data_IF_801241727660
#
_entry.id   IF_801241727660
#
_cell.length_a   1.000
_cell.length_b   1.000
_cell.length_c   1.000
_cell.angle_alpha   90.00
_cell.angle_beta   90.00
_cell.angle_gamma   90.00
#
_symmetry.space_group_name_H-M   'P 1'
#
loop_
_entity.id
_entity.type
_entity.pdbx_description
1 polymer ?
#
# COMPACT_ATOMS: atom_id res chain seq x y z
N UNK A 1 -6.25 -23.35 -2.26
CA UNK A 1 -4.90 -23.91 -1.94
C UNK A 1 -3.60 -23.22 -1.61
N UNK A 2 -2.94 -23.79 -0.77
CA UNK A 2 -1.78 -23.50 -0.87
C UNK A 2 -0.54 -24.09 -1.59
N UNK A 3 -0.13 -23.48 -2.43
CA UNK A 3 0.89 -24.26 -3.36
C UNK A 3 2.83 -23.84 -3.29
N UNK A 4 3.45 -24.43 -2.99
CA UNK A 4 4.66 -24.63 -2.69
C UNK A 4 5.50 -24.26 -3.92
N UNK A 5 6.11 -23.43 -4.32
CA UNK A 5 7.09 -23.35 -5.64
C UNK A 5 8.53 -23.55 -5.46
N UNK A 6 9.09 -24.09 -6.52
CA UNK A 6 10.35 -24.68 -6.21
C UNK A 6 11.32 -23.48 -6.79
N UNK A 7 11.77 -22.96 -5.78
CA UNK A 7 12.79 -21.67 -6.39
C UNK A 7 12.21 -20.54 -6.74
N UNK A 8 11.18 -20.58 -6.32
CA UNK A 8 9.83 -19.44 -7.01
C UNK A 8 9.07 -19.79 -8.69
N UNK A 9 9.90 -20.94 -8.91
CA UNK A 9 9.16 -20.81 -10.39
C UNK A 9 7.72 -21.46 -10.29
N UNK A 10 7.27 -20.61 -10.81
CA UNK A 10 5.76 -20.67 -11.32
C UNK A 10 4.81 -21.33 -12.27
N UNK A 11 6.12 -21.14 -13.43
CA UNK A 11 5.84 -21.80 -14.84
C UNK A 11 6.04 -23.30 -14.59
N UNK A 12 6.33 -23.90 -13.24
CA UNK A 12 6.29 -25.30 -13.33
C UNK A 12 4.72 -26.21 -13.69
N UNK A 13 4.61 -27.04 -13.46
CA UNK A 13 3.47 -27.84 -14.01
C UNK A 13 2.15 -27.71 -13.13
N UNK A 14 2.41 -28.11 -11.52
CA UNK A 14 1.77 -27.87 -10.53
C UNK A 14 1.27 -26.47 -10.91
N UNK A 15 2.00 -25.47 -10.13
CA UNK A 15 1.55 -24.02 -10.52
C UNK A 15 0.69 -23.44 -11.22
N UNK A 16 1.16 -23.90 -12.62
CA UNK A 16 0.51 -23.62 -13.60
C UNK A 16 -1.13 -24.09 -14.04
N UNK A 17 -1.25 -25.48 -13.29
CA UNK A 17 -2.52 -26.27 -13.55
C UNK A 17 -3.52 -25.43 -12.35
N UNK A 18 -2.52 -24.90 -11.17
CA UNK A 18 -3.86 -24.40 -10.15
C UNK A 18 -3.98 -22.73 -10.59
N UNK A 19 -3.24 -22.01 -10.94
CA UNK A 19 -3.51 -20.55 -11.59
C UNK A 19 -4.77 -20.63 -12.50
N UNK A 20 -4.19 -21.76 -13.41
CA UNK A 20 -5.54 -21.84 -14.84
C UNK A 20 -6.97 -22.31 -14.21
N UNK A 21 -7.21 -22.92 -12.66
CA UNK A 21 -8.01 -23.43 -12.30
C UNK A 21 -9.18 -22.30 -11.40
N UNK A 22 -7.71 -21.44 -10.48
CA UNK A 22 -8.26 -20.52 -9.60
C UNK A 22 -8.59 -19.32 -10.10
N UNK A 23 -9.48 -17.86 -9.77
CA UNK A 23 -9.79 -16.67 -10.25
C UNK A 23 -8.37 -15.62 -9.57
N UNK A 24 -7.11 -16.46 -9.66
CA UNK A 24 -6.12 -15.68 -9.29
C UNK A 24 -5.36 -16.38 -8.17
N UNK A 25 -4.22 -15.60 -7.87
CA UNK A 25 -3.02 -16.19 -7.20
C UNK A 25 -2.60 -14.76 -6.46
N UNK A 26 -2.00 -15.38 -5.22
CA UNK A 26 -1.00 -14.11 -4.25
C UNK A 26 -0.33 -14.98 -4.33
N UNK A 27 1.26 -14.11 -5.07
CA UNK A 27 2.78 -14.70 -4.98
C UNK A 27 3.31 -14.37 -3.86
N UNK A 28 3.75 -14.88 -3.25
CA UNK A 28 5.07 -14.42 -2.00
C UNK A 28 6.38 -14.83 -2.98
N UNK A 29 7.16 -13.88 -2.50
CA UNK A 29 8.29 -13.90 -3.22
C UNK A 29 9.38 -13.66 -1.40
N UNK A 30 10.73 -14.45 -1.95
CA UNK A 30 11.18 -14.98 -1.28
C UNK A 30 12.38 -13.82 -1.36
N UNK A 31 12.77 -13.19 -2.04
CA UNK A 31 13.65 -11.92 -2.06
C UNK A 31 12.64 -10.74 -0.60
N UNK A 32 11.52 -10.56 -1.58
CA UNK A 32 10.45 -9.54 -0.75
C UNK A 32 10.76 -9.87 0.52
N UNK A 33 10.83 -11.27 1.27
CA UNK A 33 10.50 -11.36 2.33
C UNK A 33 11.83 -11.30 3.27
N UNK A 34 13.10 -11.65 2.32
CA UNK A 34 14.40 -11.29 3.43
C UNK A 34 15.37 -9.91 3.58
N UNK A 35 14.56 -9.15 2.64
CA UNK A 35 14.33 -7.44 2.56
C UNK A 35 13.62 -6.97 3.20
N UNK A 36 12.86 -7.77 4.10
CA UNK A 36 12.11 -7.49 5.39
C UNK A 36 10.25 -6.97 4.89
N UNK A 37 9.91 -7.16 3.69
CA UNK A 37 8.53 -6.47 2.88
C UNK A 37 8.03 -7.88 3.75
N UNK A 38 6.88 -7.97 4.70
CA UNK A 38 6.25 -8.35 5.10
C UNK A 38 4.45 -8.01 5.28
N UNK A 39 3.35 -8.69 4.86
CA UNK A 39 3.77 -9.61 3.61
C UNK A 39 4.43 -9.66 2.52
N UNK A 40 5.15 -10.81 2.39
CA UNK A 40 5.72 -10.41 1.14
C UNK A 40 5.43 -10.51 -0.23
N UNK A 41 4.51 -9.90 -0.32
CA UNK A 41 3.41 -10.24 -1.51
C UNK A 41 3.69 -9.36 -3.02
N UNK A 42 4.58 -10.30 -3.81
CA UNK A 42 4.97 -9.33 -5.27
C UNK A 42 3.32 -9.29 -5.59
N UNK A 43 3.43 -7.80 -5.73
CA UNK A 43 1.99 -7.27 -6.72
C UNK A 43 2.56 -7.23 -7.95
N UNK A 44 3.31 -7.33 -8.35
CA UNK A 44 3.54 -7.61 -10.11
C UNK A 44 3.27 -8.78 -10.99
N UNK A 45 3.10 -9.99 -9.81
CA UNK A 45 3.26 -11.33 -9.94
C UNK A 45 1.54 -11.81 -9.60
N UNK A 46 0.92 -11.33 -8.58
CA UNK A 46 -0.04 -11.34 -8.55
C UNK A 46 -1.38 -11.09 -8.81
N UNK A 47 -2.11 -11.68 -9.43
CA UNK A 47 -3.54 -11.68 -9.94
C UNK A 47 -4.80 -11.55 -9.12
N UNK A 48 -5.46 -10.65 -9.33
CA UNK A 48 -7.23 -11.00 -8.93
C UNK A 48 -8.27 -11.14 -10.41
N UNK A 49 -8.24 -11.72 -10.69
CA UNK A 49 -10.02 -11.57 -11.64
C UNK A 49 -11.27 -10.89 -11.17
N UNK A 50 -11.32 -11.92 -9.86
CA UNK A 50 -12.38 -10.93 -9.17
C UNK A 50 -12.37 -10.06 -8.07
N UNK A 51 -11.37 -9.89 -7.58
CA UNK A 51 -10.27 -8.77 -6.27
C UNK A 51 -11.42 -7.18 -6.53
N UNK A 52 -10.96 -6.47 -7.48
CA UNK A 52 -11.69 -5.56 -7.81
C UNK A 52 -12.72 -5.07 -8.13
N UNK A 53 -13.80 -6.38 -8.28
CA UNK A 53 -15.34 -6.26 -7.78
C UNK A 53 -15.82 -6.25 -6.75
N UNK A 54 -14.95 -6.72 -5.77
CA UNK A 54 -15.06 -7.77 -4.51
C UNK A 54 -14.64 -6.31 -3.16
N UNK A 55 -13.49 -4.72 -3.65
CA UNK A 55 -13.26 -4.06 -3.10
C UNK A 55 -14.72 -3.09 -2.72
N UNK A 56 -14.91 -2.86 -1.32
CA UNK A 56 -15.76 -1.53 -1.44
C UNK A 56 -14.87 -0.53 -2.49
N UNK A 57 -16.06 0.67 -2.56
CA UNK A 57 -15.79 2.06 -3.77
C UNK A 57 -14.87 2.63 -3.15
N UNK A 58 -14.96 2.73 -1.78
CA UNK A 58 -13.57 3.47 -0.87
C UNK A 58 -12.59 2.76 -1.07
N UNK A 59 -12.39 1.66 -0.77
CA UNK A 59 -10.88 0.79 -1.51
C UNK A 59 -10.42 0.72 -2.69
N UNK A 60 -11.60 0.54 -3.85
CA UNK A 60 -10.90 0.81 -4.97
C UNK A 60 -10.33 2.14 -5.61
N UNK A 61 -11.11 3.35 -4.75
CA UNK A 61 -10.82 4.54 -5.22
C UNK A 61 -9.18 4.94 -4.37
N UNK A 62 -9.11 4.51 -2.75
CA UNK A 62 -7.37 4.72 -2.67
C UNK A 62 -6.65 4.02 -3.49
N UNK A 63 -6.71 2.98 -3.90
CA UNK A 63 -5.83 1.80 -4.17
C UNK A 63 -5.74 1.86 -5.75
N UNK A 64 -6.49 2.66 -6.31
CA UNK A 64 -6.40 3.32 -7.91
C UNK A 64 -4.90 2.90 -8.54
N UNK A 65 -4.09 3.65 -7.77
CA UNK A 65 -2.96 4.16 -8.61
C UNK A 65 -1.60 3.57 -8.14
N UNK A 66 -2.22 2.57 -6.63
CA UNK A 66 -1.11 2.05 -5.92
C UNK A 66 0.03 0.92 -7.05
N UNK A 67 -0.72 0.17 -7.64
CA UNK A 67 -0.25 -0.88 -8.78
C UNK A 67 1.05 0.08 -9.38
N UNK A 68 0.78 1.38 -10.10
CA UNK A 68 1.54 2.18 -10.95
C UNK A 68 2.65 2.51 -10.13
N UNK A 69 2.40 3.02 -9.08
CA UNK A 69 3.40 3.69 -8.05
C UNK A 69 4.50 2.90 -7.67
N UNK A 70 4.26 1.24 -7.37
CA UNK A 70 5.09 0.86 -6.87
C UNK A 70 5.70 -0.02 -7.88
N UNK A 71 4.67 -0.02 -9.47
CA UNK A 71 5.74 -0.75 -10.74
C UNK A 71 6.94 0.80 -11.19
N UNK A 72 6.74 1.83 -11.15
CA UNK A 72 7.41 2.72 -11.22
C UNK A 72 8.85 2.89 -10.01
N UNK A 73 8.14 2.60 -8.85
CA UNK A 73 9.31 2.56 -7.79
C UNK A 73 10.03 1.40 -8.14
N UNK A 74 9.92 -0.14 -8.30
CA UNK A 74 10.28 -0.98 -8.51
C UNK A 74 11.80 -0.80 -10.04
N UNK A 75 11.31 -0.22 -11.18
CA UNK A 75 12.13 -0.10 -12.25
C UNK A 75 13.12 1.05 -11.82
N UNK A 76 12.16 1.92 -11.20
CA UNK A 76 13.59 3.17 -10.86
C UNK A 76 14.26 2.62 -9.56
N UNK A 77 13.86 1.78 -8.30
CA UNK A 77 15.11 1.16 -7.28
C UNK A 77 16.04 0.34 -7.92
N UNK A 78 15.72 -0.40 -9.01
CA UNK A 78 16.59 -1.36 -10.34
C UNK A 78 17.73 -0.73 -10.61
N UNK A 79 17.02 0.86 -11.52
CA UNK A 79 18.95 1.77 -12.04
C UNK A 79 19.40 2.50 -11.10
N UNK A 80 18.76 2.26 -9.84
CA UNK A 80 19.82 3.24 -8.33
C UNK A 80 21.49 1.63 -7.73
N UNK A 81 20.99 0.76 -8.49
CA UNK A 81 21.20 -0.59 -7.77
C UNK A 81 22.75 -0.14 -9.03
N UNK A 82 22.61 0.26 -10.08
CA UNK A 82 23.51 0.05 -10.89
C UNK A 82 24.40 1.58 -11.24
N UNK A 83 24.46 1.79 -10.20
CA UNK A 83 25.32 3.43 -9.49
C UNK A 83 24.44 4.50 -10.78
N UNK A 84 23.43 4.23 -11.29
CA UNK A 84 23.03 6.15 -11.91
C UNK A 84 22.83 7.19 -11.78
N UNK A 85 22.91 8.39 -11.82
CA UNK A 85 23.45 9.44 -11.28
C UNK A 85 21.69 9.57 -11.29
N UNK A 86 20.79 10.20 -10.46
CA UNK A 86 18.87 10.45 -10.53
C UNK A 86 18.94 11.74 -9.87
N UNK A 87 18.09 12.14 -11.19
CA UNK A 87 17.54 13.49 -10.77
C UNK A 87 16.79 13.61 -9.64
N UNK A 88 16.40 15.01 -8.73
CA UNK A 88 15.29 15.16 -7.96
C UNK A 88 14.18 14.66 -7.93
N UNK A 89 13.46 14.62 -8.94
CA UNK A 89 12.11 14.28 -9.15
C UNK A 89 11.98 12.35 -9.32
N UNK A 90 13.16 12.38 -10.23
CA UNK A 90 13.69 10.65 -9.62
C UNK A 90 13.58 10.02 -8.12
N UNK A 91 14.78 10.70 -7.64
CA UNK A 91 14.77 10.66 -6.15
C UNK A 91 13.63 10.65 -5.13
N UNK A 92 12.47 11.84 -5.48
CA UNK A 92 11.49 12.10 -4.69
C UNK A 92 10.66 10.60 -4.98
N UNK A 93 10.58 9.91 -6.39
CA UNK A 93 9.39 8.87 -6.68
C UNK A 93 10.19 7.88 -6.17
N UNK A 94 11.54 7.69 -5.74
CA UNK A 94 11.68 6.65 -4.87
C UNK A 94 11.49 6.30 -3.84
N UNK A 95 11.83 7.78 -2.93
CA UNK A 95 11.86 7.76 -1.44
C UNK A 95 9.94 7.92 -1.53
N UNK A 96 9.06 8.15 -2.00
CA UNK A 96 7.89 8.11 -2.16
C UNK A 96 7.55 6.71 -2.42
N UNK A 97 7.94 6.02 -3.30
CA UNK A 97 8.05 4.51 -3.30
C UNK A 97 8.37 3.77 -2.17
N UNK A 98 9.34 3.88 -1.19
CA UNK A 98 10.07 3.33 -0.25
C UNK A 98 8.99 3.44 0.93
N UNK A 99 8.62 5.05 0.91
CA UNK A 99 6.88 5.04 2.27
C UNK A 99 5.75 4.28 1.81
N UNK A 100 5.38 4.48 0.63
CA UNK A 100 4.59 3.42 0.26
C UNK A 100 4.44 2.15 0.41
N UNK A 101 5.78 1.69 0.43
CA UNK A 101 6.27 0.01 0.54
C UNK A 101 6.32 -0.03 2.03
N UNK A 102 6.78 0.61 2.78
CA UNK A 102 6.80 0.09 4.24
C UNK A 102 5.51 0.75 4.68
N UNK A 103 4.34 1.32 4.23
CA UNK A 103 2.62 1.49 4.66
C UNK A 103 2.20 0.42 4.30
N UNK A 104 2.51 -0.60 3.55
CA UNK A 104 2.36 -1.78 2.84
C UNK A 104 2.53 -2.85 3.78
N UNK A 105 3.68 -2.86 4.74
CA UNK A 105 3.75 -3.98 5.59
C UNK A 105 2.49 -3.89 7.02
N UNK A 106 2.28 -4.96 7.18
CA UNK A 106 1.11 -5.46 7.88
C UNK A 106 2.06 -6.25 9.24
N UNK A 107 1.87 -5.88 10.55
CA UNK A 107 2.03 -7.09 11.93
C UNK A 107 1.10 -8.59 11.84
N UNK A 108 1.65 -9.57 11.90
CA UNK A 108 0.83 -10.78 11.94
C UNK A 108 -0.26 -9.97 12.67
N UNK A 109 -1.60 -10.99 12.94
CA UNK A 109 -2.79 -10.67 13.67
C UNK A 109 -2.93 -9.40 13.91
N UNK A 110 -2.60 -8.25 13.21
CA UNK A 110 -3.01 -6.91 13.69
C UNK A 110 -3.69 -6.74 12.00
N UNK A 111 -5.22 -7.02 11.52
CA UNK A 111 -5.50 -6.64 11.02
C UNK A 111 -5.83 -5.16 10.74
N UNK A 112 -6.18 -4.04 9.78
CA UNK A 112 -6.68 -3.26 9.90
C UNK A 112 -8.23 -3.11 9.21
N UNK A 113 -8.81 -2.27 9.72
CA UNK A 113 -9.73 -1.97 8.48
C UNK A 113 -9.52 -1.45 7.91
N UNK A 114 -11.30 -1.66 6.61
CA UNK A 114 -11.05 -1.40 5.12
C UNK A 114 -11.25 0.01 5.19
N UNK A 115 -11.56 1.27 6.17
CA UNK A 115 -11.23 2.52 6.22
C UNK A 115 -10.03 3.07 7.02
N UNK A 116 -9.39 2.25 7.40
CA UNK A 116 -8.05 2.49 8.04
C UNK A 116 -6.89 2.72 6.69
N UNK A 117 -7.03 0.92 6.21
CA UNK A 117 -6.17 0.59 4.92
C UNK A 117 -6.63 2.18 3.90
N UNK A 118 -8.27 2.54 3.61
CA UNK A 118 -8.15 3.46 2.67
C UNK A 118 -7.41 4.78 3.17
N UNK A 119 -7.48 5.35 4.32
CA UNK A 119 -6.96 6.36 5.15
C UNK A 119 -5.32 6.67 5.04
N UNK A 120 -4.54 5.37 5.30
CA UNK A 120 -3.62 5.49 4.89
C UNK A 120 -3.22 5.65 3.98
N UNK A 121 -3.49 4.78 3.23
CA UNK A 121 -3.14 4.52 1.59
C UNK A 121 -3.59 5.83 0.94
N UNK A 122 -4.52 6.78 1.44
CA UNK A 122 -4.93 8.28 0.76
C UNK A 122 -3.63 8.92 1.31
N UNK A 123 -3.44 9.06 2.67
CA UNK A 123 -2.25 10.16 3.19
C UNK A 123 -1.05 9.38 2.38
N UNK A 124 -0.67 8.74 2.16
CA UNK A 124 0.75 8.30 1.89
C UNK A 124 0.43 8.62 0.39
N UNK A 125 -0.02 8.30 -0.99
CA UNK A 125 -0.49 8.45 -1.56
C UNK A 125 -0.59 10.21 -2.10
N UNK A 126 -1.13 11.01 -1.82
CA UNK A 126 -1.55 12.54 -1.64
C UNK A 126 -0.22 13.40 -0.95
N UNK A 127 0.83 12.48 -0.66
CA UNK A 127 2.15 12.77 0.01
C UNK A 127 2.13 13.05 1.54
N UNK A 128 1.46 12.97 2.58
CA UNK A 128 1.61 13.71 3.64
C UNK A 128 2.64 13.10 4.26
N UNK A 129 3.42 12.10 3.55
CA UNK A 129 4.34 10.76 4.33
C UNK A 129 5.82 11.53 3.74
N UNK A 130 5.83 12.90 3.00
CA UNK A 130 6.77 12.67 1.79
C UNK A 130 7.73 13.43 2.96
N UNK A 131 7.91 13.66 3.85
CA UNK A 131 9.10 14.46 4.93
C UNK A 131 9.21 13.56 6.25
N UNK A 132 8.60 12.23 6.56
CA UNK A 132 8.62 11.49 7.36
C UNK A 132 10.06 10.47 7.00
N UNK A 133 10.98 10.16 7.52
CA UNK A 133 11.81 9.25 7.59
C UNK A 133 11.08 7.84 7.55
N UNK A 134 11.77 6.98 6.44
CA UNK A 134 11.32 5.55 6.23
C UNK A 134 10.81 4.84 7.23
N UNK A 135 12.12 4.90 8.47
CA UNK A 135 12.02 3.87 9.46
C UNK A 135 10.52 4.34 10.26
N UNK A 136 10.48 5.59 10.32
CA UNK A 136 9.21 6.13 11.15
C UNK A 136 8.07 5.94 10.65
N UNK A 137 7.61 5.44 9.56
CA UNK A 137 6.27 5.01 9.08
C UNK A 137 5.54 4.09 9.67
N UNK A 138 5.87 3.24 10.60
CA UNK A 138 5.20 2.33 11.89
C UNK A 138 4.32 3.47 12.67
N UNK A 139 5.56 4.20 13.37
CA UNK A 139 4.90 5.74 14.43
C UNK A 139 4.49 6.32 13.53
N UNK A 140 4.22 6.87 11.69
CA UNK A 140 3.41 7.55 11.45
C UNK A 140 1.84 6.92 11.32
N UNK A 141 2.03 5.48 10.61
CA UNK A 141 0.39 4.99 10.60
C UNK A 141 0.05 5.22 12.08
N UNK A 142 0.57 5.01 13.42
CA UNK A 142 -0.11 4.59 14.84
C UNK A 142 -0.46 5.78 15.18
N UNK A 143 0.22 7.21 14.83
CA UNK A 143 -0.23 8.27 15.30
C UNK A 143 -1.39 9.03 14.40
N UNK A 144 -1.54 8.95 13.27
CA UNK A 144 -2.29 8.82 11.65
C UNK A 144 -3.67 7.65 12.41
N UNK A 145 -3.84 6.84 12.92
CA UNK A 145 -4.39 6.11 13.41
C UNK A 145 -5.47 6.47 15.00
N UNK A 146 -4.87 6.76 15.70
CA UNK A 146 -4.40 7.33 16.97
C UNK A 146 -5.53 9.21 16.86
N UNK A 147 -5.01 9.67 16.13
CA UNK A 147 -5.30 11.08 15.83
C UNK A 147 -6.89 11.19 15.52
N UNK A 148 -6.98 10.69 13.93
CA UNK A 148 -8.32 10.40 13.73
C UNK A 148 -9.43 9.59 14.32
N UNK A 149 -8.86 8.53 14.75
CA UNK A 149 -9.99 7.92 16.35
C UNK A 149 -10.07 9.11 17.08
N UNK A 150 -9.37 10.11 17.98
CA UNK A 150 -9.43 10.67 19.14
C UNK A 150 -10.87 12.12 18.06
N UNK A 151 -9.52 12.75 17.35
CA UNK A 151 -9.84 14.04 16.84
C UNK A 151 -10.85 14.42 15.81
N UNK A 152 -11.20 12.87 15.22
CA UNK A 152 -11.86 12.61 13.68
C UNK A 152 -12.71 11.75 13.45
N UNK A 153 -13.39 11.33 14.71
CA UNK A 153 -13.98 9.97 14.65
C UNK A 153 -15.18 10.06 13.72
N UNK A 154 -15.99 11.59 13.80
CA UNK A 154 -17.36 11.63 12.15
C UNK A 154 -16.66 10.90 10.87
N UNK A 155 -15.56 11.79 10.30
CA UNK A 155 -14.99 11.96 9.39
C UNK A 155 -14.18 9.45 8.95
N UNK A 156 -13.90 9.44 10.30
CA UNK A 156 -13.86 7.48 10.15
C UNK A 156 -14.81 7.15 10.09
N UNK A 157 -16.22 7.43 10.96
CA UNK A 157 -17.84 6.67 10.37
C UNK A 157 -17.86 6.84 8.90
N UNK A 158 -17.72 8.03 8.42
CA UNK A 158 -18.24 8.52 6.89
C UNK A 158 -17.00 7.07 6.33
N UNK A 159 -15.96 6.98 6.32
CA UNK A 159 -15.44 6.22 5.71
C UNK A 159 -15.77 4.88 5.93
N UNK A 160 -16.06 4.65 6.81
CA UNK A 160 -16.63 2.72 7.43
C UNK A 160 -18.24 2.45 6.37
N UNK A 161 -18.60 3.50 6.34
CA UNK A 161 -19.29 3.12 4.96
C UNK A 161 -19.26 2.39 3.44
N UNK A 162 -17.80 2.61 3.58
CA UNK A 162 -17.13 1.67 2.04
C UNK A 162 -17.65 2.77 0.92
N UNK A 163 -18.35 4.04 0.66
CA UNK A 163 -18.73 4.34 -0.26
C UNK A 163 -17.60 5.41 -0.46
N UNK A 164 -17.52 5.66 -2.08
CA UNK A 164 -16.62 6.52 -2.78
C UNK A 164 -16.43 7.77 -1.68
N UNK A 165 -15.16 8.36 -1.19
CA UNK A 165 -15.57 9.50 -1.35
C UNK A 165 -15.97 10.65 -2.37
N UNK A 166 -16.50 11.01 -2.27
CA UNK A 166 -16.75 12.61 -2.50
C UNK A 166 -16.22 13.55 -2.55
N UNK A 167 -16.05 14.66 -3.46
CA UNK A 167 -15.14 16.04 -3.08
C UNK A 167 -15.43 16.41 -1.50
N UNK A 168 -16.82 17.04 -1.14
CA UNK A 168 -16.72 17.02 0.14
C UNK A 168 -15.88 16.37 1.00
N UNK A 169 -16.32 15.26 1.24
CA UNK A 169 -15.53 13.86 2.51
C UNK A 169 -13.63 13.87 1.86
N UNK A 170 -13.62 14.21 0.80
CA UNK A 170 -11.79 14.05 0.39
C UNK A 170 -11.25 15.46 0.59
N UNK A 171 -12.04 16.43 0.69
CA UNK A 171 -11.50 17.81 1.51
C UNK A 171 -11.69 17.86 3.09
N UNK A 172 -12.90 17.41 3.31
CA UNK A 172 -12.48 17.09 5.11
C UNK A 172 -11.55 16.25 5.19
N UNK A 173 -11.11 15.05 4.68
CA UNK A 173 -10.00 14.27 4.92
C UNK A 173 -8.72 15.04 4.60
N UNK A 174 -8.27 15.45 3.53
CA UNK A 174 -7.43 16.77 3.46
C UNK A 174 -6.77 18.01 4.67
N UNK A 175 -8.18 18.03 4.77
CA UNK A 175 -8.32 19.44 5.79
C UNK A 175 -7.72 18.54 7.16
N UNK A 176 -8.04 17.54 7.78
CA UNK A 176 -7.68 16.47 8.95
C UNK A 176 -6.14 16.46 8.84
N UNK A 177 -5.80 15.70 7.76
CA UNK A 177 -4.50 15.49 7.50
C UNK A 177 -3.70 16.65 7.63
N UNK A 178 -3.62 17.54 7.18
CA UNK A 178 -2.94 19.07 7.21
C UNK A 178 -3.07 19.62 8.26
N UNK A 179 -4.45 19.59 9.25
CA UNK A 179 -4.59 19.35 10.79
C UNK A 179 -3.07 18.11 11.95
N UNK A 180 -3.12 17.08 11.34
CA UNK A 180 -2.01 16.35 11.78
C UNK A 180 -1.09 16.51 11.79
N UNK A 181 -0.83 16.70 10.67
CA UNK A 181 0.73 17.03 10.57
C UNK A 181 1.47 18.39 10.98
N UNK A 182 0.94 19.63 11.45
CA UNK A 182 0.82 20.61 12.05
C UNK A 182 0.43 19.98 13.43
N UNK A 183 -0.08 18.97 14.27
CA UNK A 183 -0.05 18.81 15.59
C UNK A 183 0.95 17.74 15.82
N UNK A 184 1.42 16.66 15.03
CA UNK A 184 1.76 15.80 15.21
C UNK A 184 3.49 15.89 14.50
N UNK A 185 3.34 16.15 13.57
CA UNK A 185 4.92 16.49 12.80
C UNK A 185 5.28 17.08 11.37
#
# INVERSE_FOLDING_TARGET
PIIETQAGDVSAYIPTNVISITDGQIFLDSELFNEGQRPAVNVGLSVSRVGGSAQTKLMKQASSNLRAKLAQYRELAGFMQFGAEVDAETANTIDSGKRLTEALKQPRYKPLSDSEQALLLFAVTEGYANDVDVNRMEDFEADLFKYFKSECADILRILETGKRMDKKTRDMVREALGEFKKRVY
#
